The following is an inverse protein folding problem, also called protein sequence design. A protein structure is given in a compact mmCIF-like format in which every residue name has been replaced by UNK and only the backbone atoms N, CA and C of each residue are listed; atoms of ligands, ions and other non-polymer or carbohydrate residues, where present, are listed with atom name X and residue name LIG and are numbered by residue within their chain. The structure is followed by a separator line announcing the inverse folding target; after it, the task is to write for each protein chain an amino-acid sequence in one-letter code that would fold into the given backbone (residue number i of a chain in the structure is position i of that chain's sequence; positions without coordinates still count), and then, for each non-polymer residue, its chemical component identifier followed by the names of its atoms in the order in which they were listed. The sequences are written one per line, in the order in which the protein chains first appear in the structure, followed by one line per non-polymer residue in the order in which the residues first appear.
data_IF_050300633078
#
_entry.id   IF_050300633078
#
_cell.length_a   1.000
_cell.length_b   1.000
_cell.length_c   1.000
_cell.angle_alpha   90.00
_cell.angle_beta   90.00
_cell.angle_gamma   90.00
#
_symmetry.space_group_name_H-M   'P 1'
#
loop_
_entity.id
_entity.type
_entity.pdbx_description
1 polymer ?
#
# COMPACT_ATOMS: atom_id res chain seq x y z
N UNK A 1 -17.37 3.95 9.63
CA UNK A 1 -16.50 4.11 7.71
C UNK A 1 -16.70 2.68 7.46
N UNK A 2 -16.74 2.85 5.83
CA UNK A 2 -15.99 1.37 4.44
C UNK A 2 -14.53 2.02 4.77
N UNK A 3 -13.43 1.67 5.36
CA UNK A 3 -12.27 1.90 5.21
C UNK A 3 -11.70 0.70 4.38
N UNK A 4 -10.67 0.98 3.66
CA UNK A 4 -9.98 0.31 2.41
C UNK A 4 -8.77 0.20 2.86
N UNK A 5 -7.87 -1.03 2.68
CA UNK A 5 -6.75 -0.89 3.12
C UNK A 5 -5.87 -1.76 2.16
N UNK A 6 -5.34 -1.41 1.85
CA UNK A 6 -3.78 -1.81 0.83
C UNK A 6 -2.57 -2.57 1.88
N UNK A 7 -2.00 -3.44 1.60
CA UNK A 7 -1.37 -4.09 2.48
C UNK A 7 -1.61 -4.70 3.69
N UNK A 8 -3.06 -4.81 3.88
CA UNK A 8 -3.45 -5.21 5.05
C UNK A 8 -3.10 -6.45 5.42
N UNK A 9 -2.43 -7.44 4.54
CA UNK A 9 -1.58 -8.72 5.25
C UNK A 9 -0.17 -8.31 5.70
N UNK A 10 0.21 -7.20 5.43
CA UNK A 10 1.78 -6.83 5.86
C UNK A 10 1.79 -6.60 7.32
N UNK A 11 2.95 -6.41 8.26
CA UNK A 11 3.32 -6.58 10.02
C UNK A 11 2.44 -5.31 9.99
N UNK A 12 2.83 -4.14 9.66
CA UNK A 12 1.87 -2.86 10.06
C UNK A 12 0.35 -3.02 9.37
N UNK A 13 -0.30 -3.49 8.45
CA UNK A 13 -1.63 -3.57 8.01
C UNK A 13 -2.48 -4.75 8.66
N UNK A 14 -2.13 -6.00 9.25
CA UNK A 14 -2.45 -6.51 10.12
C UNK A 14 -2.93 -6.06 11.33
N UNK A 15 -2.36 -5.07 11.42
CA UNK A 15 -2.53 -4.45 12.99
C UNK A 15 -3.61 -3.19 12.62
N UNK A 16 -3.27 -2.26 11.92
CA UNK A 16 -4.11 -1.40 10.91
C UNK A 16 -5.59 -2.23 11.00
N UNK A 17 -5.53 -2.99 10.40
CA UNK A 17 -7.08 -4.12 10.45
C UNK A 17 -8.15 -3.89 11.56
N UNK A 18 -6.92 -4.70 12.60
CA UNK A 18 -7.37 -4.94 13.82
C UNK A 18 -7.81 -3.56 14.22
N UNK A 19 -7.29 -2.65 14.90
CA UNK A 19 -7.92 -1.41 15.03
C UNK A 19 -9.19 -1.04 14.68
N UNK A 20 -8.99 -0.38 13.07
CA UNK A 20 -9.92 -0.42 12.73
C UNK A 20 -11.51 -1.58 13.01
N UNK A 21 -11.28 -2.68 13.11
CA UNK A 21 -12.14 -3.25 13.06
C UNK A 21 -12.72 -3.11 14.92
N UNK A 22 -11.89 -3.33 15.81
CA UNK A 22 -12.00 -3.08 17.35
C UNK A 22 -12.81 -1.65 17.50
N UNK A 23 -12.95 -0.40 16.38
CA UNK A 23 -13.39 1.16 16.71
C UNK A 23 -15.04 1.11 15.56
N UNK A 24 -15.33 -0.41 15.16
CA UNK A 24 -16.37 -0.37 14.51
C UNK A 24 -16.13 -0.33 13.16
N UNK A 25 -15.56 0.00 12.41
CA UNK A 25 -15.37 0.60 10.68
C UNK A 25 -15.43 -0.54 10.70
N UNK A 26 -16.11 -0.46 8.96
CA UNK A 26 -16.12 -2.23 8.39
C UNK A 26 -14.66 -2.12 7.56
N UNK A 27 -14.04 -2.65 7.03
CA UNK A 27 -12.57 -2.64 6.91
C UNK A 27 -12.84 -3.58 5.30
N UNK A 28 -12.60 -3.19 4.60
CA UNK A 28 -12.07 -3.66 3.03
C UNK A 28 -10.64 -3.91 2.89
N UNK A 29 -10.69 -5.27 2.12
CA UNK A 29 -8.96 -5.59 2.22
C UNK A 29 -8.41 -5.41 0.52
N UNK A 30 -7.47 -4.69 -0.30
CA UNK A 30 -7.17 -4.53 -1.11
C UNK A 30 -6.52 -5.83 -1.45
N UNK A 31 -6.63 -6.55 -2.54
CA UNK A 31 -6.18 -8.47 -2.54
C UNK A 31 -5.73 -8.07 -4.05
N UNK A 32 -4.46 -8.54 -4.72
CA UNK A 32 -3.88 -8.69 -6.00
C UNK A 32 -4.51 -10.37 -6.38
N UNK A 33 -5.19 -11.16 -6.14
CA UNK A 33 -5.74 -12.62 -6.30
C UNK A 33 -7.27 -12.70 -6.34
N UNK A 34 -7.73 -13.43 -6.51
CA UNK A 34 -9.26 -13.58 -6.84
C UNK A 34 -10.10 -13.29 -5.63
N UNK A 35 -10.91 -12.38 -5.30
CA UNK A 35 -11.87 -11.95 -4.20
C UNK A 35 -12.15 -13.64 -3.78
N UNK A 36 -12.16 -13.47 -2.91
CA UNK A 36 -12.54 -14.64 -1.64
C UNK A 36 -13.96 -14.36 -0.79
N UNK A 37 -14.19 -13.08 -1.08
CA UNK A 37 -15.15 -12.69 0.15
C UNK A 37 -15.71 -11.13 -0.50
N UNK A 38 -17.09 -10.92 0.09
CA UNK A 38 -17.64 -9.41 0.02
C UNK A 38 -16.57 -8.13 0.61
N UNK A 39 -15.65 -8.48 2.13
CA UNK A 39 -14.88 -7.34 2.01
C UNK A 39 -13.04 -7.40 1.48
N UNK A 40 -13.37 -8.06 0.43
CA UNK A 40 -11.97 -7.80 -0.63
C UNK A 40 -12.63 -6.66 -1.60
N UNK A 41 -11.74 -6.49 -2.15
CA UNK A 41 -11.78 -5.19 -3.26
C UNK A 41 -10.31 -6.25 -4.35
N UNK A 42 -10.32 -6.38 -5.39
CA UNK A 42 -9.07 -6.65 -6.19
C UNK A 42 -8.84 -5.63 -7.02
N UNK A 43 -7.77 -5.16 -6.93
CA UNK A 43 -6.40 -4.33 -7.40
C UNK A 43 -5.63 -4.77 -7.67
N UNK A 44 -5.09 -4.34 -9.20
CA UNK A 44 -3.65 -5.06 -9.92
C UNK A 44 -2.85 -3.85 -10.00
N UNK A 45 -2.20 -3.09 -9.61
CA UNK A 45 -1.59 -1.98 -9.73
C UNK A 45 -0.43 -2.32 -10.96
N UNK A 46 0.10 -3.50 -11.47
CA UNK A 46 0.85 -3.63 -12.73
C UNK A 46 -0.01 -3.42 -13.47
N UNK A 47 -1.25 -3.81 -13.38
CA UNK A 47 -2.26 -4.13 -14.73
C UNK A 47 -2.55 -2.80 -14.82
N UNK A 48 -2.93 -2.09 -13.77
CA UNK A 48 -3.66 -0.54 -13.23
C UNK A 48 -5.43 -0.93 -13.46
N UNK A 49 -5.62 -2.24 -12.84
CA UNK A 49 -6.72 -2.89 -13.12
C UNK A 49 -7.16 -2.33 -11.36
N UNK A 50 -8.50 -2.09 -11.21
CA UNK A 50 -9.38 -2.33 -9.63
C UNK A 50 -10.68 -2.15 -9.71
N UNK A 51 -11.15 -3.00 -8.79
CA UNK A 51 -12.72 -3.18 -8.61
C UNK A 51 -13.22 -1.11 -8.66
N UNK A 52 -13.64 -0.78 -9.40
CA UNK A 52 -14.12 0.42 -9.32
C UNK A 52 -15.35 0.97 -8.71
N UNK A 53 -16.54 -0.21 -8.56
CA UNK A 53 -17.69 0.08 -7.83
C UNK A 53 -17.42 -0.42 -6.67
N UNK A 54 -16.78 -1.22 -6.18
CA UNK A 54 -16.62 -1.35 -4.62
C UNK A 54 -15.45 -0.44 -4.09
N UNK A 55 -14.78 0.68 -5.11
CA UNK A 55 -13.89 1.54 -5.13
C UNK A 55 -14.32 2.41 -4.35
N UNK A 56 -15.59 2.99 -4.94
CA UNK A 56 -17.01 4.02 -5.09
C UNK A 56 -17.90 3.96 -3.44
N UNK A 57 -17.94 2.58 -3.48
CA UNK A 57 -18.67 2.21 -1.86
C UNK A 57 -17.60 3.37 -0.33
N UNK A 58 -15.92 3.33 -0.37
CA UNK A 58 -15.34 3.53 0.92
C UNK A 58 -15.72 5.46 0.75
N UNK A 59 -15.31 5.30 1.94
CA UNK A 59 -14.92 6.42 3.11
C UNK A 59 -13.68 6.86 3.02
N UNK A 60 -12.84 6.13 3.21
CA UNK A 60 -11.32 6.28 3.55
C UNK A 60 -10.19 4.95 3.01
N UNK A 61 -9.33 5.14 2.21
CA UNK A 61 -8.42 4.24 2.38
C UNK A 61 -7.15 4.76 3.03
N UNK A 62 -6.30 3.56 3.66
CA UNK A 62 -5.46 3.22 4.28
C UNK A 62 -4.17 2.82 3.18
N UNK A 63 -3.43 3.06 2.25
CA UNK A 63 -2.38 3.09 1.48
C UNK A 63 -0.77 2.32 2.19
N UNK A 64 -0.81 1.08 2.42
CA UNK A 64 0.61 0.72 3.23
C UNK A 64 1.15 -0.72 2.43
N UNK A 65 0.54 -1.07 1.21
CA UNK A 65 1.23 -1.83 -0.30
C UNK A 65 2.38 -1.13 -0.54
N UNK A 66 3.67 -2.22 -0.97
CA UNK A 66 4.63 -1.22 -1.37
C UNK A 66 5.31 -3.17 -1.22
N UNK A 67 6.26 -3.05 -2.31
CA UNK A 67 7.30 -4.26 -1.97
C UNK A 67 8.47 -3.87 -0.65
N UNK A 68 8.73 -5.05 -0.24
CA UNK A 68 9.78 -4.88 1.27
C UNK A 68 10.89 -4.38 0.90
N UNK A 69 11.45 -3.36 1.65
CA UNK A 69 12.71 -2.77 1.90
C UNK A 69 13.89 -3.93 2.45
N UNK A 70 13.14 -4.74 3.23
CA UNK A 70 13.58 -5.62 4.36
C UNK A 70 14.01 -7.16 3.18
N UNK A 71 15.37 -7.72 3.73
CA UNK A 71 15.24 -9.25 3.08
C UNK A 71 14.17 -9.91 3.19
N UNK A 72 13.40 -10.50 2.49
CA UNK A 72 12.29 -11.72 2.77
C UNK A 72 12.94 -12.87 3.49
N UNK A 73 14.39 -13.38 2.97
CA UNK A 73 15.00 -14.64 3.11
C UNK A 73 15.19 -14.90 4.85
N UNK A 74 15.40 -16.39 5.61
CA UNK A 74 15.25 -16.36 6.58
C UNK A 74 16.76 -16.54 6.46
N UNK A 75 17.90 -16.50 5.52
CA UNK A 75 19.43 -15.94 5.32
C UNK A 75 19.53 -14.49 5.41
N UNK A 76 18.56 -13.34 5.29
CA UNK A 76 18.79 -12.05 5.84
C UNK A 76 19.16 -12.12 7.13
N UNK A 77 18.82 -12.74 7.66
CA UNK A 77 20.28 -12.69 9.28
C UNK A 77 21.39 -12.97 8.86
N UNK A 78 22.09 -13.17 7.64
CA UNK A 78 23.46 -12.99 8.03
C UNK A 78 23.94 -11.84 7.46
N UNK A 79 24.97 -11.12 7.58
CA UNK A 79 25.39 -9.62 6.97
C UNK A 79 25.85 -10.21 5.88
N UNK A 80 26.22 -11.22 5.05
CA UNK A 80 26.37 -11.38 3.94
C UNK A 80 25.59 -12.23 2.37
N UNK A 81 24.42 -12.36 3.24
CA UNK A 81 23.25 -13.21 2.57
C UNK A 81 21.99 -12.26 2.51
N UNK A 82 22.11 -11.41 3.39
CA UNK A 82 20.99 -9.64 3.62
C UNK A 82 21.30 -9.37 1.87
N UNK A 83 20.48 -9.27 1.07
CA UNK A 83 19.90 -8.41 0.48
C UNK A 83 20.47 -7.17 -0.20
N UNK A 84 21.16 -7.95 -1.42
CA UNK A 84 22.47 -7.04 -2.32
C UNK A 84 20.90 -6.24 -3.00
N UNK A 85 21.76 -4.44 -2.58
CA UNK A 85 20.54 -3.70 -3.64
C UNK A 85 21.24 -3.88 -5.18
N UNK A 86 20.91 -4.77 -5.77
CA UNK A 86 20.30 -5.13 -6.97
C UNK A 86 19.53 -4.12 -8.10
N UNK A 87 20.21 -3.86 -9.17
CA UNK A 87 19.25 -2.71 -10.02
C UNK A 87 17.93 -3.61 -10.54
N UNK A 88 17.56 -4.88 -10.36
CA UNK A 88 16.14 -5.85 -10.43
C UNK A 88 15.53 -5.39 -9.00
N UNK A 89 16.27 -5.36 -8.12
CA UNK A 89 15.48 -5.07 -6.65
C UNK A 89 15.17 -3.77 -6.38
N UNK A 90 15.49 -2.83 -6.79
CA UNK A 90 15.90 -1.30 -6.74
C UNK A 90 14.23 -0.68 -7.32
N UNK A 91 14.08 -1.45 -8.57
CA UNK A 91 13.14 -1.20 -9.64
C UNK A 91 11.89 -1.46 -9.20
N UNK A 92 12.12 -2.89 -8.28
CA UNK A 92 10.52 -3.72 -7.90
C UNK A 92 10.15 -2.46 -6.89
N UNK A 93 11.01 -2.01 -5.98
CA UNK A 93 10.94 -1.20 -4.67
C UNK A 93 10.32 -0.25 -5.81
N UNK A 94 10.78 0.83 -6.34
CA UNK A 94 10.46 2.00 -7.34
C UNK A 94 8.92 1.49 -8.02
N UNK A 95 8.85 0.69 -8.57
CA UNK A 95 7.44 0.21 -9.63
C UNK A 95 6.13 -0.27 -8.64
N UNK A 96 6.78 -0.26 -7.81
CA UNK A 96 5.47 -1.28 -7.03
C UNK A 96 4.71 -0.07 -6.15
N UNK A 97 5.52 1.19 -5.79
CA UNK A 97 4.98 2.03 -5.43
C UNK A 97 4.38 3.04 -6.91
N UNK A 98 5.09 3.51 -7.67
CA UNK A 98 4.81 4.03 -8.77
C UNK A 98 3.39 3.87 -9.43
N UNK A 99 3.64 2.38 -9.53
CA UNK A 99 2.11 2.03 -10.54
C UNK A 99 0.97 1.88 -9.37
N UNK A 100 1.14 1.90 -7.73
CA UNK A 100 -0.14 1.86 -7.22
C UNK A 100 -0.69 3.15 -7.16
N UNK A 101 0.24 4.86 -6.93
CA UNK A 101 0.13 5.36 -7.14
C UNK A 101 -0.47 6.07 -8.39
N UNK A 102 0.03 5.79 -9.33
CA UNK A 102 -0.60 5.86 -10.72
C UNK A 102 -2.48 5.40 -10.80
N UNK A 103 -2.46 4.28 -10.04
CA UNK A 103 -3.82 3.67 -10.58
C UNK A 103 -4.42 4.50 -9.39
N UNK A 104 -4.12 4.64 -8.53
CA UNK A 104 -5.24 5.43 -7.62
C UNK A 104 -5.65 7.09 -8.04
N UNK A 105 -4.10 7.45 -8.45
CA UNK A 105 -4.42 8.86 -9.07
C UNK A 105 -5.91 9.01 -10.29
N UNK A 106 -5.43 7.97 -11.65
CA UNK A 106 -6.23 7.58 -12.67
C UNK A 106 -7.82 7.25 -12.21
N UNK A 107 -8.08 6.18 -10.55
CA UNK A 107 -8.90 6.33 -10.07
C UNK A 107 -9.62 7.34 -9.88
N UNK A 108 -9.38 8.04 -9.00
CA UNK A 108 -9.62 9.27 -8.28
C UNK A 108 -10.50 10.22 -9.40
N UNK A 109 -9.68 10.27 -10.50
CA UNK A 109 -9.91 10.92 -11.87
C UNK A 109 -11.29 10.76 -12.17
N UNK A 110 -11.51 9.36 -12.62
CA UNK A 110 -12.40 8.73 -12.92
C UNK A 110 -13.73 8.06 -12.52
N UNK A 111 -13.79 8.31 -11.24
CA UNK A 111 -14.70 7.19 -10.53
C UNK A 111 -15.78 8.49 -10.45
N UNK A 112 -16.88 7.97 -10.29
CA UNK A 112 -18.37 8.79 -9.78
C UNK A 112 -18.24 9.32 -8.83
N UNK A 113 -17.43 8.81 -7.08
CA UNK A 113 -17.58 8.71 -5.86
C UNK A 113 -16.29 8.42 -5.50
N UNK A 114 -15.68 8.88 -4.61
CA UNK A 114 -14.31 8.82 -4.09
C UNK A 114 -14.45 9.06 -2.51
N UNK A 115 -13.19 7.68 -2.02
CA UNK A 115 -13.24 8.18 -0.19
C UNK A 115 -12.65 9.49 -0.08
N UNK A 116 -13.33 10.08 1.02
CA UNK A 116 -12.43 11.60 1.66
C UNK A 116 -11.44 11.42 2.57
N UNK A 117 -11.13 10.33 2.67
CA UNK A 117 -9.90 10.52 2.90
C UNK A 117 -9.06 9.55 2.37
N UNK A 118 -8.23 9.60 2.18
CA UNK A 118 -6.24 9.10 1.44
C UNK A 118 -5.27 8.91 2.29
N UNK A 119 -4.88 8.34 3.31
CA UNK A 119 -3.89 7.94 3.81
C UNK A 119 -2.82 7.37 3.19
N UNK A 120 -1.54 7.64 2.94
CA UNK A 120 -0.38 7.16 2.57
C UNK A 120 0.66 6.91 3.51
N UNK A 121 1.30 5.83 3.42
CA UNK A 121 2.59 5.78 4.16
C UNK A 121 3.97 6.85 3.37
N UNK A 122 4.42 7.30 3.99
CA UNK A 122 5.83 8.51 3.36
C UNK A 122 6.88 8.06 4.11
N UNK A 123 7.80 8.77 3.50
CA UNK A 123 9.69 8.67 4.69
C UNK A 123 10.26 9.52 4.31
N UNK A 124 11.01 9.59 5.15
CA UNK A 124 11.83 10.90 5.55
C UNK A 124 13.04 10.97 4.37
N UNK A 125 13.35 10.07 3.48
CA UNK A 125 13.93 10.16 2.30
C UNK A 125 13.74 11.00 1.38
N UNK A 126 12.41 11.31 1.60
CA UNK A 126 11.81 12.48 0.40
C UNK A 126 12.43 13.54 0.58
N UNK A 127 13.15 14.35 1.27
CA UNK A 127 14.17 15.37 1.57
C UNK A 127 15.44 15.58 1.23
N UNK A 128 16.07 13.98 1.01
CA UNK A 128 17.20 14.12 0.72
C UNK A 128 18.56 14.36 1.76
N UNK A 129 19.63 14.27 1.33
CA UNK A 129 20.84 14.68 2.42
C UNK A 129 20.84 16.26 2.34
N UNK A 130 20.40 16.75 3.76
CA UNK A 130 20.32 18.31 4.12
C UNK A 130 21.31 18.55 4.69
N UNK A 131 22.42 17.47 5.28
CA UNK A 131 23.53 17.81 6.66
C UNK A 131 22.75 17.97 7.92
N UNK A 132 23.30 19.09 8.43
CA UNK A 132 22.48 19.61 9.50
C UNK A 132 21.34 20.15 9.76
N UNK A 133 20.76 20.76 8.81
CA UNK A 133 19.39 21.27 8.64
C UNK A 133 18.19 20.75 8.95
N UNK A 134 17.45 21.18 9.70
CA UNK A 134 16.38 20.72 10.60
C UNK A 134 15.23 20.92 9.35
N UNK A 135 14.45 19.75 8.98
CA UNK A 135 13.76 19.93 8.06
C UNK A 135 12.64 19.67 8.45
N UNK A 136 11.48 20.71 8.61
CA UNK A 136 9.78 21.01 8.72
C UNK A 136 9.29 20.46 7.99
#
# INVERSE_FOLDING_TARGET
MKVGVTGASGYVGKKVVKELQNNSHEVFKFVRRSVKNEHEIYWSPSKQEIDIEKFEELDAIIHLAGESIAPKDLLGFLPFAGGRWSKERKSRIYWSRKWASDLFVSTFESAGNFPKIFITASGNDIYGDQGDKVVT
#
